data_IF_675343155084
#
_entry.id   IF_675343155084
#
_cell.length_a   1.000
_cell.length_b   1.000
_cell.length_c   1.000
_cell.angle_alpha   90.00
_cell.angle_beta   90.00
_cell.angle_gamma   90.00
#
_symmetry.space_group_name_H-M   'P 1'
#
loop_
_entity.id
_entity.type
_entity.pdbx_description
1 polymer ?
#
# COMPACT_ATOMS: atom_id res chain seq x y z
N UNK A 1 -10.80 -61.32 -46.23
CA UNK A 1 -10.27 -60.77 -45.17
C UNK A 1 -9.63 -59.18 -45.27
N UNK A 2 -10.05 -58.40 -46.16
CA UNK A 2 -9.89 -56.98 -46.59
C UNK A 2 -10.86 -56.27 -45.27
N UNK A 3 -12.38 -56.30 -45.58
CA UNK A 3 -13.06 -55.76 -44.46
C UNK A 3 -13.11 -55.50 -43.35
N UNK A 4 -12.29 -56.51 -42.39
CA UNK A 4 -11.75 -56.95 -41.47
C UNK A 4 -10.86 -56.13 -40.94
N UNK A 5 -9.58 -55.84 -41.38
CA UNK A 5 -8.70 -55.07 -41.82
C UNK A 5 -8.84 -53.12 -41.49
N UNK A 6 -10.22 -53.18 -42.39
CA UNK A 6 -10.53 -52.34 -42.33
C UNK A 6 -11.56 -51.40 -41.05
N UNK A 7 -12.22 -52.37 -40.88
CA UNK A 7 -12.58 -51.91 -38.96
C UNK A 7 -12.12 -51.73 -38.13
N UNK A 8 -10.67 -52.45 -38.24
CA UNK A 8 -9.67 -52.25 -37.33
C UNK A 8 -9.17 -51.28 -37.36
N UNK A 9 -8.87 -50.76 -38.69
CA UNK A 9 -8.09 -49.44 -38.86
C UNK A 9 -8.91 -47.63 -38.17
N UNK A 10 -10.55 -48.90 -38.58
CA UNK A 10 -11.34 -47.14 -38.29
C UNK A 10 -11.73 -46.99 -36.82
N UNK A 11 -11.40 -48.49 -36.08
CA UNK A 11 -11.37 -48.42 -34.54
C UNK A 11 -10.17 -47.36 -34.10
N UNK A 12 -9.11 -48.54 -34.33
CA UNK A 12 -7.77 -47.69 -34.02
C UNK A 12 -7.66 -45.89 -34.34
N UNK A 13 -7.90 -45.52 -35.40
CA UNK A 13 -7.74 -43.93 -35.39
C UNK A 13 -9.29 -43.69 -34.66
N UNK A 14 -10.46 -44.14 -34.52
CA UNK A 14 -11.32 -43.55 -33.60
C UNK A 14 -10.80 -43.68 -32.34
N UNK A 15 -10.40 -44.57 -31.59
CA UNK A 15 -9.73 -44.73 -30.23
C UNK A 15 -8.47 -43.29 -30.17
N UNK A 16 -7.83 -43.41 -31.09
CA UNK A 16 -6.44 -41.88 -31.03
C UNK A 16 -7.40 -41.22 -31.27
N UNK A 17 -8.17 -40.44 -31.77
CA UNK A 17 -9.14 -39.07 -31.59
C UNK A 17 -9.40 -38.82 -30.92
N UNK A 18 -10.01 -40.20 -29.88
CA UNK A 18 -10.91 -40.13 -28.77
C UNK A 18 -9.58 -39.54 -27.20
N UNK A 19 -8.61 -40.52 -27.52
CA UNK A 19 -7.75 -40.06 -26.59
C UNK A 19 -7.31 -38.63 -26.98
N UNK A 20 -6.75 -38.18 -28.28
CA UNK A 20 -6.43 -36.95 -28.17
C UNK A 20 -7.60 -35.73 -28.02
N UNK A 21 -8.90 -36.32 -28.31
CA UNK A 21 -9.99 -35.22 -27.28
C UNK A 21 -9.86 -34.66 -25.92
N UNK A 22 -9.31 -35.82 -25.34
CA UNK A 22 -9.42 -35.91 -23.72
C UNK A 22 -8.48 -35.41 -23.71
N UNK A 23 -7.56 -35.02 -23.92
CA UNK A 23 -5.87 -34.38 -24.01
C UNK A 23 -6.40 -32.89 -24.11
N UNK A 24 -6.91 -32.91 -25.15
CA UNK A 24 -7.28 -31.27 -25.40
C UNK A 24 -8.43 -30.68 -23.69
N UNK A 25 -9.11 -31.33 -23.82
CA UNK A 25 -10.18 -31.26 -23.15
C UNK A 25 -9.18 -30.84 -21.39
N UNK A 26 -8.35 -32.02 -20.74
CA UNK A 26 -7.44 -31.96 -19.91
C UNK A 26 -6.91 -30.93 -20.21
N UNK A 27 -5.77 -29.97 -20.91
CA UNK A 27 -5.56 -29.25 -21.26
C UNK A 27 -6.06 -27.96 -20.50
N UNK A 28 -7.47 -27.46 -21.78
CA UNK A 28 -8.50 -26.93 -21.06
C UNK A 28 -9.08 -26.43 -19.72
N UNK A 29 -9.08 -27.56 -19.05
CA UNK A 29 -9.22 -27.97 -17.86
C UNK A 29 -7.96 -27.07 -17.00
N UNK A 30 -6.86 -27.56 -16.93
CA UNK A 30 -5.69 -27.10 -16.14
C UNK A 30 -5.59 -25.80 -16.79
N UNK A 31 -5.97 -24.89 -17.99
CA UNK A 31 -5.85 -23.44 -18.30
C UNK A 31 -6.87 -22.88 -17.26
N UNK A 32 -8.10 -23.53 -17.57
CA UNK A 32 -9.34 -23.02 -16.43
C UNK A 32 -9.07 -22.51 -15.49
N UNK A 33 -8.40 -23.71 -14.91
CA UNK A 33 -8.00 -23.63 -13.25
C UNK A 33 -7.04 -23.14 -13.05
N UNK A 34 -6.13 -23.00 -13.96
CA UNK A 34 -4.97 -21.87 -13.63
C UNK A 34 -5.32 -20.55 -13.86
N UNK A 35 -6.32 -20.11 -14.87
CA UNK A 35 -7.21 -18.23 -15.27
C UNK A 35 -7.66 -18.42 -13.81
N UNK A 36 -8.46 -19.50 -13.36
CA UNK A 36 -9.66 -19.21 -11.98
C UNK A 36 -8.97 -18.97 -10.70
N UNK A 37 -7.68 -19.82 -10.39
CA UNK A 37 -6.37 -19.45 -9.55
C UNK A 37 -6.06 -18.09 -9.31
N UNK A 38 -5.56 -17.96 -10.75
CA UNK A 38 -4.79 -16.56 -11.00
C UNK A 38 -5.66 -15.58 -10.74
N UNK A 39 -6.50 -15.49 -11.02
CA UNK A 39 -7.72 -14.35 -10.55
C UNK A 39 -8.03 -14.48 -8.96
N UNK A 40 -8.08 -15.83 -8.47
CA UNK A 40 -8.51 -15.77 -7.00
C UNK A 40 -7.06 -15.39 -6.00
N UNK A 41 -5.76 -15.64 -6.27
CA UNK A 41 -4.27 -15.59 -5.97
C UNK A 41 -3.98 -14.45 -6.70
N UNK A 42 -3.30 -13.19 -6.40
CA UNK A 42 -2.54 -12.00 -6.82
C UNK A 42 -1.53 -12.51 -7.00
N UNK A 43 -0.60 -11.77 -7.64
CA UNK A 43 0.64 -11.96 -8.87
C UNK A 43 2.14 -12.36 -7.63
N UNK A 44 1.65 -12.26 -5.89
CA UNK A 44 2.57 -12.87 -4.99
C UNK A 44 1.50 -13.59 -4.29
N UNK A 45 0.82 -14.64 -4.78
CA UNK A 45 0.35 -15.46 -4.30
C UNK A 45 -0.86 -15.40 -2.95
N UNK A 46 -1.30 -14.25 -3.10
CA UNK A 46 -2.05 -13.43 -1.66
C UNK A 46 -3.66 -13.96 -2.28
N UNK A 47 -4.48 -14.76 -1.38
CA UNK A 47 -5.85 -14.64 -1.73
C UNK A 47 -6.27 -13.47 -2.02
N UNK A 48 -7.42 -13.01 -2.97
CA UNK A 48 -8.10 -11.61 -2.76
C UNK A 48 -9.29 -11.81 -1.13
N UNK A 49 -9.79 -12.86 -1.49
CA UNK A 49 -10.58 -13.09 -0.51
C UNK A 49 -10.28 -14.46 0.87
N UNK A 50 -10.44 -14.08 1.69
CA UNK A 50 -9.89 -15.54 2.72
C UNK A 50 -10.60 -14.90 3.86
N UNK A 51 -11.40 -15.83 4.75
CA UNK A 51 -12.08 -15.74 6.00
C UNK A 51 -12.94 -14.39 6.03
N UNK A 52 -13.05 -14.17 4.97
CA UNK A 52 -14.36 -12.75 4.32
C UNK A 52 -15.08 -13.05 5.34
N UNK A 53 -15.90 -13.94 5.62
CA UNK A 53 -17.37 -13.97 5.89
C UNK A 53 -17.22 -14.45 7.28
N UNK A 54 -16.34 -14.30 7.84
CA UNK A 54 -15.98 -14.30 9.36
C UNK A 54 -16.06 -13.15 10.34
N UNK A 55 -15.83 -11.81 9.70
CA UNK A 55 -15.56 -11.03 10.26
C UNK A 55 -16.45 -9.78 8.66
N UNK A 56 -17.44 -9.27 9.48
CA UNK A 56 -18.15 -8.45 8.96
C UNK A 56 -17.55 -6.66 8.60
N UNK A 57 -16.47 -6.44 7.15
CA UNK A 57 -15.95 -5.28 7.51
C UNK A 57 -16.63 -4.55 6.22
N UNK A 58 -17.19 -2.93 6.98
CA UNK A 58 -17.55 -2.34 5.80
C UNK A 58 -16.52 -1.23 5.08
N UNK A 59 -15.81 -1.74 4.51
CA UNK A 59 -14.77 -1.54 3.80
C UNK A 59 -14.62 -1.89 2.27
N UNK A 60 -13.98 -1.68 1.22
CA UNK A 60 -13.90 -1.78 0.17
C UNK A 60 -12.96 -3.16 -0.28
N UNK A 61 -11.69 -2.66 0.37
CA UNK A 61 -11.19 -4.05 0.61
C UNK A 61 -9.99 -3.67 1.79
N UNK A 62 -10.12 -4.97 2.41
CA UNK A 62 -8.95 -5.38 3.19
C UNK A 62 -8.07 -6.41 3.17
N UNK A 63 -7.28 -6.20 4.16
CA UNK A 63 -6.01 -7.58 4.75
C UNK A 63 -5.82 -7.79 5.85
N UNK A 64 -5.59 -8.63 6.66
CA UNK A 64 -4.18 -9.21 7.49
C UNK A 64 -3.80 -9.94 7.34
N UNK A 65 -2.23 -9.85 7.50
CA UNK A 65 -1.15 -10.90 7.86
C UNK A 65 -0.38 -10.63 8.78
N UNK A 66 0.26 -11.89 9.16
CA UNK A 66 1.60 -12.13 9.84
C UNK A 66 2.69 -11.81 9.52
N UNK A 67 3.21 -10.64 9.93
CA UNK A 67 4.54 -10.18 9.82
C UNK A 67 5.66 -10.93 9.71
N UNK A 68 5.83 -12.03 10.52
CA UNK A 68 7.08 -12.62 10.45
C UNK A 68 7.19 -13.83 9.51
N UNK A 69 5.83 -14.41 8.91
CA UNK A 69 5.36 -15.61 8.13
C UNK A 69 5.08 -15.48 6.97
N UNK A 70 4.65 -14.22 6.85
CA UNK A 70 3.67 -13.56 5.77
C UNK A 70 2.41 -14.06 5.28
N UNK A 71 1.73 -15.04 6.23
CA UNK A 71 0.33 -15.95 6.35
C UNK A 71 -0.46 -14.83 6.41
N UNK A 72 -1.46 -15.05 5.44
CA UNK A 72 -2.73 -14.17 5.61
C UNK A 72 -3.64 -14.72 6.49
N UNK A 73 -3.94 -13.76 7.50
CA UNK A 73 -5.16 -14.19 8.24
C UNK A 73 -6.42 -14.23 7.92
N UNK A 74 -6.73 -12.81 7.26
CA UNK A 74 -7.90 -11.97 6.65
C UNK A 74 -7.79 -11.40 5.28
N UNK A 75 -8.50 -11.86 4.54
CA UNK A 75 -8.89 -11.26 3.03
C UNK A 75 -9.74 -10.81 2.36
N UNK A 76 -10.16 -9.33 2.10
CA UNK A 76 -11.74 -9.59 1.36
C UNK A 76 -11.10 -8.28 0.29
N UNK A 77 -11.49 -8.49 -0.67
CA UNK A 77 -11.24 -8.15 -2.23
C UNK A 77 -9.80 -7.39 -2.04
N UNK A 78 -9.00 -8.16 -1.49
CA UNK A 78 -7.39 -7.56 -1.11
C UNK A 78 -6.63 -7.48 -2.52
N UNK A 79 -6.94 -8.04 -3.59
CA UNK A 79 -6.21 -7.86 -4.83
C UNK A 79 -6.81 -6.64 -5.62
N UNK A 80 -8.04 -6.16 -4.83
CA UNK A 80 -8.59 -4.70 -5.90
C UNK A 80 -7.88 -3.60 -5.94
N UNK A 81 -7.68 -3.39 -7.04
CA UNK A 81 -6.71 -1.37 -7.13
C UNK A 81 -7.51 -0.84 -6.58
N UNK A 82 -7.11 0.05 -5.67
CA UNK A 82 -8.26 0.90 -5.14
C UNK A 82 -7.07 2.34 -4.73
N UNK A 83 -7.72 3.54 -4.89
CA UNK A 83 -6.50 4.67 -4.61
C UNK A 83 -6.77 4.42 -2.85
N UNK A 84 -4.88 4.78 -2.70
CA UNK A 84 -4.88 4.83 -1.89
C UNK A 84 -3.85 6.20 -0.79
N UNK A 85 -4.28 7.06 -1.59
CA UNK A 85 -3.97 8.44 -0.73
C UNK A 85 -2.53 8.77 -0.05
N UNK A 86 -2.62 9.23 0.71
CA UNK A 86 -1.27 9.31 2.02
C UNK A 86 -0.70 7.98 2.46
N UNK A 87 -0.88 6.84 1.98
CA UNK A 87 -0.71 5.64 2.47
C UNK A 87 0.73 5.12 1.15
N UNK A 88 0.55 6.50 0.56
CA UNK A 88 1.78 6.42 -0.13
C UNK A 88 3.29 6.69 0.23
N UNK A 89 2.97 7.21 0.91
CA UNK A 89 4.22 8.21 2.19
C UNK A 89 4.91 6.70 2.29
N UNK A 90 4.22 5.51 2.73
CA UNK A 90 5.10 4.45 3.42
C UNK A 90 6.20 3.59 2.22
N UNK A 91 5.95 3.40 1.07
CA UNK A 91 6.85 3.77 -0.02
C UNK A 91 8.07 4.94 -0.16
N UNK A 92 7.52 6.01 -0.04
CA UNK A 92 8.19 7.19 0.31
C UNK A 92 9.47 7.21 1.66
N UNK A 93 8.83 6.70 2.55
CA UNK A 93 9.76 6.24 3.88
C UNK A 93 10.89 5.12 3.92
N UNK A 94 10.02 4.31 3.02
CA UNK A 94 11.10 3.22 2.85
C UNK A 94 12.37 3.44 1.82
N UNK A 95 11.97 4.22 0.56
CA UNK A 95 12.85 4.74 0.09
C UNK A 95 13.93 5.84 0.64
N UNK A 96 13.75 6.43 1.62
CA UNK A 96 14.42 7.47 2.26
C UNK A 96 15.24 6.84 3.34
N UNK A 97 14.70 5.66 4.05
CA UNK A 97 15.20 5.17 5.02
C UNK A 97 16.67 4.02 4.28
N UNK A 98 16.04 3.81 3.14
CA UNK A 98 17.04 2.57 1.99
C UNK A 98 18.33 3.67 1.65
N UNK A 99 17.91 5.10 1.38
CA UNK A 99 18.75 5.88 0.32
C UNK A 99 19.48 6.48 2.03
N UNK A 100 19.25 6.50 2.99
CA UNK A 100 20.24 6.65 4.42
C UNK A 100 21.29 5.58 4.59
N UNK A 101 20.73 4.11 4.68
CA UNK A 101 21.31 3.15 5.06
C UNK A 101 22.25 2.51 3.81
N UNK A 102 22.44 2.89 2.64
CA UNK A 102 22.97 3.10 1.67
C UNK A 102 23.84 4.52 1.61
N UNK A 103 24.24 4.97 2.54
CA UNK A 103 24.69 6.54 2.82
C UNK A 103 24.89 7.00 1.81
N UNK A 104 23.59 7.54 0.33
CA UNK A 104 23.67 8.20 -0.28
C UNK A 104 23.27 9.73 0.62
N UNK A 105 22.16 9.62 1.76
CA UNK A 105 22.09 10.99 2.22
C UNK A 105 21.99 10.27 4.10
N UNK A 106 22.11 11.86 4.43
CA UNK A 106 22.31 11.54 5.99
C UNK A 106 20.29 11.84 6.84
N UNK A 107 20.47 11.37 8.08
CA UNK A 107 19.30 12.34 9.03
C UNK A 107 19.41 13.99 8.81
N UNK A 108 20.49 14.60 8.90
CA UNK A 108 21.16 15.93 8.56
C UNK A 108 21.46 16.42 7.46
N UNK A 109 21.50 15.54 6.44
CA UNK A 109 21.15 15.72 4.80
C UNK A 109 20.57 17.19 4.85
N UNK A 110 20.53 18.01 4.30
CA UNK A 110 19.32 19.12 4.32
C UNK A 110 19.04 19.63 2.68
N UNK A 111 17.51 20.45 2.72
CA UNK A 111 17.06 20.61 1.40
C UNK A 111 16.21 21.79 1.79
N UNK A 112 15.91 22.78 0.42
CA UNK A 112 15.32 23.84 0.62
C UNK A 112 13.95 23.52 -0.30
N UNK A 113 13.02 24.26 -0.45
CA UNK A 113 12.12 23.77 -0.90
C UNK A 113 11.32 24.98 -1.74
N UNK A 114 11.10 24.66 -3.22
CA UNK A 114 10.74 25.53 -4.45
C UNK A 114 9.52 26.19 -3.76
N UNK A 115 9.30 27.05 -5.05
CA UNK A 115 8.32 27.92 -4.75
C UNK A 115 6.98 26.82 -5.04
N UNK A 116 6.96 26.04 -5.95
CA UNK A 116 6.00 24.94 -5.89
C UNK A 116 5.61 24.50 -4.50
N UNK A 117 6.73 24.02 -3.95
CA UNK A 117 6.78 23.58 -2.59
C UNK A 117 5.76 24.63 -1.47
N UNK A 118 6.04 25.35 -1.48
CA UNK A 118 5.81 26.91 -0.50
C UNK A 118 3.77 26.82 -0.74
N UNK A 119 3.92 26.72 -2.27
CA UNK A 119 2.64 27.36 -2.75
C UNK A 119 1.70 26.00 -2.20
N UNK A 120 2.01 24.44 -1.65
CA UNK A 120 1.42 23.54 -1.84
C UNK A 120 1.55 23.47 -0.14
N UNK A 121 2.00 24.00 0.49
CA UNK A 121 2.16 24.63 2.03
C UNK A 121 0.90 25.29 2.10
N UNK A 122 0.71 26.18 1.36
CA UNK A 122 -0.37 27.64 1.68
C UNK A 122 -1.62 26.74 1.32
N UNK A 123 -1.93 25.87 0.71
CA UNK A 123 -3.05 25.26 0.37
C UNK A 123 -3.72 24.58 1.69
N UNK A 124 -4.58 24.89 2.68
CA UNK A 124 -5.74 24.76 3.50
C UNK A 124 -6.45 23.14 3.30
N UNK A 125 -6.47 22.42 1.98
CA UNK A 125 -7.12 21.42 1.82
C UNK A 125 -6.09 19.92 1.97
N UNK A 126 -4.41 20.46 1.81
CA UNK A 126 -3.50 19.67 1.75
C UNK A 126 -2.79 19.70 3.57
N UNK A 127 -2.39 18.77 3.78
CA UNK A 127 -1.68 18.18 5.14
C UNK A 127 -0.52 18.52 4.54
N UNK A 128 0.28 20.01 5.93
CA UNK A 128 1.38 20.37 5.43
C UNK A 128 2.00 20.59 7.00
N UNK A 129 3.26 21.00 6.57
CA UNK A 129 3.98 21.64 7.36
C UNK A 129 4.66 23.04 7.17
N UNK A 130 4.83 24.37 8.03
CA UNK A 130 4.70 25.50 7.40
C UNK A 130 6.32 25.57 6.64
N UNK A 131 6.43 25.99 5.72
CA UNK A 131 7.87 25.67 4.85
C UNK A 131 8.12 27.54 4.74
N UNK A 132 9.46 28.07 4.44
CA UNK A 132 9.76 28.96 4.04
C UNK A 132 11.11 29.24 2.52
N UNK A 133 10.85 30.22 2.00
CA UNK A 133 11.87 30.17 0.75
C UNK A 133 13.20 30.44 1.23
N UNK A 134 14.36 30.22 0.98
CA UNK A 134 15.45 30.01 1.65
C UNK A 134 16.15 29.41 3.35
N UNK A 135 15.40 28.65 3.55
CA UNK A 135 15.23 28.15 5.21
C UNK A 135 15.27 26.51 3.90
N UNK A 136 16.75 26.32 4.87
CA UNK A 136 16.97 24.72 5.07
C UNK A 136 16.12 23.93 6.45
N UNK A 137 16.12 22.35 5.46
CA UNK A 137 15.02 21.64 6.43
C UNK A 137 15.90 20.43 6.51
N UNK A 138 16.28 19.34 7.13
CA UNK A 138 16.70 18.02 7.44
C UNK A 138 15.80 17.36 6.84
N UNK A 139 16.30 16.21 6.59
CA UNK A 139 15.76 14.89 6.18
C UNK A 139 14.68 13.96 7.48
N UNK A 140 15.56 14.30 8.75
CA UNK A 140 14.66 13.86 9.96
C UNK A 140 13.41 14.64 9.75
N UNK A 141 13.74 16.01 10.05
CA UNK A 141 12.10 17.28 10.36
C UNK A 141 11.10 16.37 8.98
N UNK A 142 11.37 16.28 7.85
CA UNK A 142 11.00 16.14 6.97
C UNK A 142 9.90 14.40 7.11
N UNK A 143 11.14 13.69 7.54
CA UNK A 143 10.63 12.47 7.28
C UNK A 143 9.56 12.02 8.65
N UNK A 144 9.72 12.87 9.50
CA UNK A 144 9.27 13.30 10.72
C UNK A 144 7.41 13.96 10.54
N UNK A 145 7.55 15.01 9.77
CA UNK A 145 6.55 15.76 9.08
C UNK A 145 5.79 14.75 8.40
N UNK A 146 6.66 13.96 7.52
CA UNK A 146 5.43 13.30 6.23
C UNK A 146 4.63 11.72 6.81
N UNK A 147 5.04 11.45 7.93
CA UNK A 147 4.72 10.18 8.66
C UNK A 147 3.84 10.70 9.66
N UNK A 148 4.20 11.55 10.72
CA UNK A 148 3.20 11.93 11.73
C UNK A 148 2.20 12.87 11.23
N UNK A 149 2.04 14.14 10.62
CA UNK A 149 1.60 14.92 10.23
C UNK A 149 0.87 14.49 8.84
N UNK A 150 1.40 13.79 8.33
CA UNK A 150 0.88 13.28 6.57
C UNK A 150 1.42 14.59 5.70
N UNK A 151 2.21 15.23 5.89
CA UNK A 151 2.54 16.39 5.38
C UNK A 151 3.09 15.77 3.83
N UNK A 152 2.39 16.64 2.70
CA UNK A 152 2.29 16.34 1.55
C UNK A 152 3.92 17.40 0.98
N UNK A 153 3.94 18.55 1.16
CA UNK A 153 5.14 19.18 1.10
C UNK A 153 6.23 18.76 1.64
N UNK A 154 6.41 18.09 2.91
CA UNK A 154 7.51 17.02 3.17
C UNK A 154 8.17 15.99 2.32
N UNK A 155 6.89 14.71 2.17
CA UNK A 155 7.11 14.10 1.03
C UNK A 155 7.75 14.33 0.24
N UNK A 156 7.19 15.44 -0.77
CA UNK A 156 8.06 15.71 -1.83
C UNK A 156 9.51 16.74 -1.45
N UNK A 157 9.74 17.34 -0.24
CA UNK A 157 11.40 17.41 -0.50
C UNK A 157 12.00 16.32 0.39
N UNK A 158 11.38 15.15 0.76
CA UNK A 158 12.33 14.19 1.06
C UNK A 158 12.73 13.13 -0.52
N UNK A 159 11.63 13.00 -1.51
CA UNK A 159 12.12 12.95 -2.95
C UNK A 159 12.91 13.46 -3.77
N UNK A 160 13.40 14.68 -3.65
CA UNK A 160 14.04 15.97 -3.88
C UNK A 160 15.46 15.30 -3.08
N UNK A 161 15.54 15.81 -1.95
CA UNK A 161 16.51 15.17 -1.09
C UNK A 161 17.15 13.77 -1.75
N UNK A 162 16.13 12.62 -1.80
CA UNK A 162 17.01 11.47 -2.30
C UNK A 162 17.22 11.21 -3.70
N UNK A 163 16.51 11.57 -4.51
CA UNK A 163 16.85 11.64 -5.92
C UNK A 163 17.04 13.07 -6.71
N UNK A 164 16.97 14.22 -6.00
CA UNK A 164 17.19 14.94 -7.03
C UNK A 164 16.08 15.91 -7.70
N UNK A 165 15.35 15.17 -8.36
CA UNK A 165 13.55 15.45 -8.23
C UNK A 165 12.50 14.12 -8.23
N UNK A 166 11.06 14.83 -7.73
CA UNK A 166 10.09 14.16 -7.68
C UNK A 166 10.07 12.75 -9.04
N UNK A 167 10.35 13.25 -10.06
CA UNK A 167 9.59 12.40 -10.83
C UNK A 167 10.62 11.67 -10.80
N UNK A 168 12.44 11.59 -10.79
CA UNK A 168 13.74 10.70 -10.52
C UNK A 168 12.96 10.06 -9.00
N UNK A 169 12.51 10.35 -7.99
CA UNK A 169 11.74 9.62 -7.08
C UNK A 169 11.14 8.72 -7.53
N UNK A 170 9.65 9.50 -8.18
CA UNK A 170 8.60 8.68 -8.59
C UNK A 170 9.25 7.54 -9.24
N UNK A 171 10.00 7.27 -10.40
CA UNK A 171 10.53 6.28 -11.26
C UNK A 171 11.58 5.54 -10.11
N UNK A 172 12.19 5.34 -9.48
CA UNK A 172 12.39 5.12 -7.93
C UNK A 172 11.70 4.39 -7.46
N UNK A 173 10.49 4.60 -6.87
CA UNK A 173 9.09 4.01 -6.51
C UNK A 173 8.46 2.78 -6.93
N UNK A 174 8.81 3.23 -8.82
CA UNK A 174 7.99 2.25 -9.74
C UNK A 174 8.88 1.26 -9.82
N UNK A 175 10.14 1.49 -9.76
CA UNK A 175 11.39 0.45 -9.72
C UNK A 175 10.74 -0.49 -8.70
N UNK A 176 11.12 0.34 -7.75
CA UNK A 176 10.61 -0.72 -6.32
C UNK A 176 9.92 -1.75 -5.98
N UNK A 177 8.35 -1.07 -6.48
CA UNK A 177 7.45 -2.06 -6.86
C UNK A 177 7.50 -3.22 -7.49
N UNK A 178 8.00 -2.93 -9.10
CA UNK A 178 8.09 -3.68 -9.83
C UNK A 178 9.34 -4.93 -9.31
N UNK A 179 10.41 -4.43 -8.32
CA UNK A 179 10.94 -5.42 -7.97
C UNK A 179 10.86 -6.44 -6.53
N UNK A 180 9.93 -5.58 -5.94
CA UNK A 180 8.65 -6.36 -5.05
C UNK A 180 7.76 -7.39 -5.77
N UNK A 181 7.57 -7.16 -7.39
CA UNK A 181 6.22 -7.86 -7.95
C UNK A 181 5.21 -7.33 -7.29
N UNK A 182 4.78 -6.04 -7.09
CA UNK A 182 3.49 -5.73 -7.31
C UNK A 182 2.68 -5.13 -8.16
N UNK A 183 1.87 -6.00 -8.39
CA UNK A 183 0.90 -5.88 -9.78
C UNK A 183 -0.30 -5.24 -10.01
N UNK A 184 -0.62 -4.31 -9.00
CA UNK A 184 -2.13 -3.57 -8.64
C UNK A 184 -1.50 -2.37 -8.49
N UNK A 185 -0.40 -1.95 -9.11
CA UNK A 185 0.25 -0.94 -8.73
C UNK A 185 -0.13 0.57 -9.79
N UNK A 186 -0.39 1.44 -9.43
CA UNK A 186 -0.14 3.17 -10.32
C UNK A 186 -0.42 3.97 -9.76
N UNK A 187 1.60 4.51 -9.71
CA UNK A 187 2.37 5.66 -8.92
C UNK A 187 2.07 6.68 -10.15
N UNK A 188 1.36 8.38 -9.57
CA UNK A 188 1.98 9.08 -10.51
C UNK A 188 2.34 10.12 -9.22
N UNK A 189 2.13 10.53 -8.51
CA UNK A 189 3.05 11.48 -7.15
C UNK A 189 3.70 10.49 -5.93
N UNK A 190 4.71 11.30 -5.28
CA UNK A 190 5.05 10.78 -4.40
C UNK A 190 4.49 10.77 -2.95
N UNK A 191 4.07 11.73 -2.99
CA UNK A 191 2.72 12.21 -1.54
C UNK A 191 1.60 11.15 -1.48
N UNK A 192 1.14 10.67 -2.52
CA UNK A 192 -0.19 10.50 -2.71
C UNK A 192 -1.73 11.34 -3.04
N UNK A 193 -1.17 13.03 -3.24
CA UNK A 193 -2.22 13.64 -3.38
C UNK A 193 -2.48 13.34 -5.43
N UNK A 194 -3.91 13.13 -5.51
CA UNK A 194 -4.67 13.50 -6.92
C UNK A 194 -3.92 14.41 -7.19
N UNK A 195 -3.54 14.04 -8.60
CA UNK A 195 -2.70 14.74 -9.92
C UNK A 195 -4.28 14.71 -10.91
N UNK A 196 -4.05 16.49 -10.80
CA UNK A 196 -5.41 17.28 -12.18
C UNK A 196 -4.91 16.95 -13.27
N UNK A 197 -4.96 16.42 -14.74
CA UNK A 197 -4.71 16.47 -16.02
C UNK A 197 -6.09 17.21 -16.43
N UNK A 198 -5.35 17.71 -17.49
CA UNK A 198 -6.39 18.46 -18.73
C UNK A 198 -5.88 18.03 -19.81
N UNK A 199 -7.55 17.18 -20.85
CA UNK A 199 -6.87 16.54 -21.97
C UNK A 199 -6.84 17.95 -22.80
N UNK A 200 -7.05 17.30 -24.21
CA UNK A 200 -7.26 18.56 -25.27
C UNK A 200 -8.28 19.18 -25.55
N UNK A 201 -9.35 18.58 -24.63
CA UNK A 201 -10.36 18.76 -25.10
C UNK A 201 -10.83 20.23 -23.90
N UNK A 202 -9.60 19.86 -22.85
CA UNK A 202 -9.88 21.03 -21.68
C UNK A 202 -10.73 20.02 -20.76
N UNK A 203 -10.99 19.10 -20.52
CA UNK A 203 -11.75 18.23 -19.65
C UNK A 203 -10.70 17.72 -18.21
N UNK A 204 -10.71 18.06 -17.14
CA UNK A 204 -10.01 17.64 -16.34
C UNK A 204 -10.71 16.07 -16.01
N UNK A 205 -9.34 15.48 -15.56
CA UNK A 205 -9.68 14.14 -15.40
C UNK A 205 -8.76 14.23 -13.52
N UNK A 206 -9.20 13.25 -13.07
CA UNK A 206 -8.40 13.35 -11.57
C UNK A 206 -7.35 11.54 -11.49
N UNK A 207 -6.39 11.51 -11.43
CA UNK A 207 -5.55 10.57 -11.06
C UNK A 207 -5.27 10.47 -10.08
N UNK A 208 -4.96 9.51 -9.53
CA UNK A 208 -4.76 9.18 -8.14
C UNK A 208 -3.68 7.89 -8.08
N UNK A 209 -2.93 7.83 -7.08
CA UNK A 209 -2.13 6.59 -6.82
C UNK A 209 -3.04 5.54 -6.54
N UNK A 210 -2.75 4.76 -7.14
CA UNK A 210 -3.65 2.95 -6.75
C UNK A 210 -2.95 1.79 -6.32
N UNK A 211 -3.12 1.04 -5.36
CA UNK A 211 -2.59 -0.34 -4.97
C UNK A 211 -3.86 -1.35 -4.60
N UNK A 212 -3.41 -2.13 -4.63
CA UNK A 212 -4.27 -3.64 -3.42
C UNK A 212 -4.16 -3.11 -2.26
N UNK A 213 -5.13 -4.13 -1.43
CA UNK A 213 -4.50 -4.09 0.25
C UNK A 213 -3.48 -5.09 0.35
N UNK A 214 -3.19 -6.22 -0.66
CA UNK A 214 -2.10 -7.00 -0.40
C UNK A 214 -1.04 -6.67 -0.80
N UNK A 215 -0.69 -5.75 -1.32
CA UNK A 215 1.05 -5.07 -2.38
C UNK A 215 0.62 -3.96 -0.88
N UNK A 216 -0.35 -3.05 -0.18
CA UNK A 216 -0.15 -2.02 1.20
C UNK A 216 0.83 -2.64 2.16
N UNK A 217 0.05 -4.19 1.87
CA UNK A 217 0.51 -5.03 3.15
C UNK A 217 1.83 -6.07 2.80
N UNK A 218 2.13 -6.12 1.91
CA UNK A 218 3.90 -6.03 1.59
C UNK A 218 4.61 -4.95 1.59
N UNK A 219 4.41 -3.43 1.30
CA UNK A 219 4.90 -2.65 1.46
C UNK A 219 4.97 -2.42 2.70
N UNK A 220 4.39 -2.41 3.97
CA UNK A 220 3.93 -1.85 5.42
C UNK A 220 5.33 -3.54 5.79
N UNK A 221 5.12 -4.81 5.43
CA UNK A 221 5.97 -5.50 5.99
C UNK A 221 7.20 -5.24 5.68
N UNK A 222 7.64 -4.80 4.67
CA UNK A 222 8.92 -4.74 4.12
C UNK A 222 9.72 -3.77 5.05
N UNK A 223 8.96 -2.22 5.26
CA UNK A 223 9.27 -1.01 5.83
C UNK A 223 9.97 -1.78 7.29
N UNK A 224 9.09 -2.51 7.89
CA UNK A 224 9.03 -2.23 9.30
C UNK A 224 9.78 -3.50 9.81
N UNK A 225 10.33 -4.71 8.44
CA UNK A 225 11.55 -6.02 8.45
C UNK A 225 12.36 -5.38 8.19
N UNK A 226 12.57 -4.41 6.92
CA UNK A 226 14.09 -4.10 6.90
C UNK A 226 14.80 -2.55 7.34
N UNK A 227 13.41 -1.94 8.15
CA UNK A 227 13.59 -0.64 8.67
C UNK A 227 12.91 -0.70 9.56
N UNK A 228 13.20 -1.02 11.19
CA UNK A 228 12.07 -1.07 12.16
C UNK A 228 12.20 0.18 12.66
N UNK A 229 12.86 0.84 12.75
CA UNK A 229 13.40 2.05 13.19
C UNK A 229 12.07 3.18 12.76
N UNK A 230 11.12 2.93 11.73
CA UNK A 230 10.10 3.45 11.04
C UNK A 230 9.16 3.54 12.58
N UNK A 231 8.83 2.59 13.13
CA UNK A 231 8.22 2.61 14.43
C UNK A 231 8.67 3.37 15.62
N UNK A 232 9.32 3.95 15.63
CA UNK A 232 10.12 4.75 16.87
C UNK A 232 9.30 6.64 16.28
N UNK A 233 9.09 6.81 14.77
CA UNK A 233 8.27 8.05 14.09
C UNK A 233 6.77 7.43 14.53
N UNK A 234 6.51 6.80 14.09
CA UNK A 234 5.29 6.20 13.69
C UNK A 234 3.93 6.29 14.98
N UNK A 235 4.86 5.75 15.93
CA UNK A 235 4.31 5.67 17.18
C UNK A 235 3.89 6.87 17.93
N UNK A 236 4.70 8.39 17.72
CA UNK A 236 4.56 9.66 18.47
C UNK A 236 3.23 10.10 17.95
N UNK A 237 2.81 9.98 18.64
CA UNK A 237 1.14 10.86 19.09
C UNK A 237 1.23 12.17 18.76
N UNK A 238 2.07 13.31 19.21
CA UNK A 238 2.51 14.24 19.07
C UNK A 238 3.97 14.68 18.87
N UNK A 239 4.54 15.54 18.16
CA UNK A 239 5.78 16.24 18.06
C UNK A 239 6.16 17.77 17.43
N UNK A 240 7.01 18.10 17.65
CA UNK A 240 7.09 19.56 17.02
C UNK A 240 7.53 19.86 15.68
N UNK A 241 7.34 20.59 14.85
CA UNK A 241 7.64 21.10 13.77
C UNK A 241 8.44 22.45 13.83
N UNK A 242 9.28 22.63 14.17
CA UNK A 242 10.00 23.97 14.38
C UNK A 242 8.94 24.84 14.63
N UNK A 243 8.35 25.14 15.86
CA UNK A 243 7.49 25.60 17.11
C UNK A 243 6.14 25.55 16.72
N UNK A 244 5.72 24.61 15.76
CA UNK A 244 4.36 23.84 15.29
C UNK A 244 4.33 22.60 15.86
N UNK A 245 3.46 22.44 16.49
CA UNK A 245 2.84 21.78 17.04
C UNK A 245 1.85 20.27 15.75
N UNK A 246 2.58 19.03 15.77
CA UNK A 246 2.12 18.11 14.84
C UNK A 246 1.22 17.08 15.92
N UNK A 247 0.02 16.64 15.31
CA UNK A 247 -0.47 15.70 15.50
C UNK A 247 -0.51 14.67 14.85
N UNK A 248 -0.56 13.14 15.08
CA UNK A 248 -0.76 12.11 14.45
C UNK A 248 -1.79 11.82 13.90
N UNK A 249 -1.69 11.32 12.37
CA UNK A 249 -3.06 11.02 11.69
C UNK A 249 -3.81 9.88 12.80
N UNK A 250 -3.04 8.95 12.81
CA UNK A 250 -3.48 7.61 13.76
C UNK A 250 -3.81 7.84 15.06
N UNK A 251 -5.14 8.54 15.19
CA UNK A 251 -5.47 8.45 16.22
C UNK A 251 -6.06 7.29 17.53
N UNK A 252 -5.45 5.86 16.90
CA UNK A 252 -5.75 4.74 17.62
C UNK A 252 -4.37 4.74 18.65
N UNK A 253 -3.31 5.90 18.64
CA UNK A 253 -2.01 5.96 19.29
C UNK A 253 -2.27 6.26 20.71
N UNK A 254 -1.73 6.12 21.59
CA UNK A 254 -1.85 6.64 22.86
C UNK A 254 -1.79 8.31 22.94
N UNK A 255 -2.83 8.47 23.87
CA UNK A 255 -3.09 10.12 23.90
C UNK A 255 -3.71 10.78 22.85
N UNK A 256 -4.50 10.01 21.85
CA UNK A 256 -5.26 10.39 21.39
C UNK A 256 -6.72 10.31 20.76
N UNK A 257 -7.79 10.31 20.32
CA UNK A 257 -9.30 10.05 20.38
C UNK A 257 -9.74 8.67 20.27
N UNK A 258 -9.04 8.09 19.64
CA UNK A 258 -9.54 6.50 19.10
C UNK A 258 -8.73 5.63 20.09
N UNK A 259 -7.86 5.96 20.81
CA UNK A 259 -6.41 4.80 21.58
C UNK A 259 -7.87 4.10 22.59
N UNK A 260 -7.09 2.83 22.40
CA UNK A 260 -7.61 1.55 23.24
C UNK A 260 -6.40 0.81 23.78
N UNK A 261 -6.11 0.86 25.12
CA UNK A 261 -4.93 -0.29 25.51
C UNK A 261 -5.09 -1.71 25.17
N UNK A 262 -6.21 -2.23 24.83
CA UNK A 262 -6.40 -3.64 24.26
C UNK A 262 -6.06 -3.44 22.85
N UNK A 263 -5.44 -2.40 22.07
CA UNK A 263 -4.90 -2.60 20.81
C UNK A 263 -3.40 -1.41 20.71
N UNK A 264 -2.54 -1.69 20.87
CA UNK A 264 -1.35 -1.13 21.20
C UNK A 264 -0.90 -1.17 20.11
N UNK A 265 -1.17 -0.14 19.20
CA UNK A 265 -0.81 -0.08 17.70
C UNK A 265 0.13 0.56 17.65
N UNK A 266 1.28 0.54 16.76
CA UNK A 266 2.55 1.48 17.01
C UNK A 266 3.04 1.90 15.40
N UNK A 267 1.88 2.20 14.86
CA UNK A 267 2.36 2.62 13.43
C UNK A 267 0.40 2.27 12.31
N UNK A 268 1.18 2.61 11.60
CA UNK A 268 1.81 3.27 10.23
C UNK A 268 1.25 4.69 9.39
N UNK A 269 0.43 4.09 9.06
CA UNK A 269 -0.13 5.79 7.82
C UNK A 269 -1.81 5.44 7.93
N UNK A 270 -2.37 6.71 7.93
CA UNK A 270 -3.19 6.89 7.70
C UNK A 270 -3.60 7.37 5.69
N UNK A 271 -4.23 7.51 4.89
CA UNK A 271 -4.92 8.12 3.72
C UNK A 271 -6.66 8.54 3.50
N UNK A 272 -6.55 9.58 3.24
CA UNK A 272 -7.55 10.82 2.97
C UNK A 272 -7.53 11.05 1.60
N UNK A 273 -8.68 10.59 0.15
CA UNK A 273 -9.17 11.86 -0.58
C UNK A 273 -10.37 11.53 -0.86
N UNK A 274 -10.99 12.23 -1.64
CA UNK A 274 -12.38 12.19 -2.23
C UNK A 274 -12.59 10.59 -2.73
N UNK A 275 -11.37 10.18 -3.52
CA UNK A 275 -11.68 8.55 -4.05
C UNK A 275 -11.22 7.48 -3.70
N UNK A 276 -10.32 7.90 -2.42
CA UNK A 276 -9.80 6.93 -1.48
C UNK A 276 -10.63 6.28 -0.60
N UNK A 277 -11.65 7.22 0.02
CA UNK A 277 -12.10 7.40 1.00
C UNK A 277 -11.37 7.23 2.35
N UNK A 278 -11.69 6.51 3.54
CA UNK A 278 -10.65 6.83 4.66
C UNK A 278 -10.25 5.80 4.30
N UNK A 279 -8.60 5.63 4.50
CA UNK A 279 -7.46 4.20 4.30
C UNK A 279 -6.89 4.14 5.52
N UNK A 280 -6.27 2.85 5.76
CA UNK A 280 -5.64 2.67 6.91
C UNK A 280 -4.52 1.55 6.84
N UNK A 281 -3.01 1.83 7.02
CA UNK A 281 -2.39 0.84 7.28
C UNK A 281 -1.74 1.08 8.39
N UNK A 282 -2.42 0.06 9.26
CA UNK A 282 -1.88 -0.40 10.76
C UNK A 282 -0.91 -1.65 11.14
N UNK A 283 -0.04 -1.80 12.29
CA UNK A 283 0.31 -2.67 12.60
C UNK A 283 0.37 -2.35 14.48
N UNK A 284 0.92 -3.48 14.98
CA UNK A 284 0.30 -3.72 16.45
C UNK A 284 1.01 -5.13 16.28
N UNK A 285 2.33 -5.28 17.63
CA UNK A 285 2.70 -6.33 18.12
C UNK A 285 2.45 -6.55 19.60
N UNK A 286 1.73 -8.06 19.72
CA UNK A 286 1.26 -8.88 20.96
C UNK A 286 1.80 -9.58 20.86
N UNK A 287 2.19 -10.39 22.32
CA UNK A 287 2.63 -11.95 22.87
C UNK A 287 3.92 -12.14 21.56
N UNK A 288 4.55 -11.34 21.51
CA UNK A 288 5.39 -11.70 20.59
C UNK A 288 5.08 -12.08 18.93
N UNK A 289 3.83 -11.63 18.32
CA UNK A 289 3.10 -11.83 17.33
C UNK A 289 3.07 -10.67 16.43
N UNK A 290 3.22 -10.37 15.26
CA UNK A 290 2.72 -8.69 14.73
C UNK A 290 2.50 -9.04 13.68
N UNK A 291 0.86 -8.44 13.88
CA UNK A 291 -0.18 -8.13 12.48
C UNK A 291 0.10 -6.82 11.91
N UNK A 292 0.18 -7.00 11.08
CA UNK A 292 -0.05 -6.02 9.84
C UNK A 292 -1.50 -6.29 9.34
N UNK A 293 -2.26 -4.72 9.13
CA UNK A 293 -3.61 -4.79 8.74
C UNK A 293 -3.58 -3.51 7.61
N UNK A 294 -3.98 -3.78 6.43
CA UNK A 294 -4.66 -3.07 5.32
C UNK A 294 -6.07 -2.60 5.36
N UNK A 295 -7.03 -1.53 5.56
CA UNK A 295 -8.17 -0.83 5.51
C UNK A 295 -8.59 -0.12 4.07
N UNK A 296 -8.90 -0.41 3.16
CA UNK A 296 -9.26 0.61 2.07
C UNK A 296 -10.35 1.06 1.92
N UNK A 297 -10.84 2.36 1.65
CA UNK A 297 -12.01 2.64 1.36
C UNK A 297 -13.15 2.89 2.23
N UNK A 298 -12.70 2.97 3.37
CA UNK A 298 -14.31 3.51 4.62
C UNK A 298 -14.61 4.55 4.26
N UNK A 299 -15.83 4.67 4.78
CA UNK A 299 -16.56 5.96 4.43
C UNK A 299 -15.97 7.39 5.08
N UNK A 300 -15.62 6.63 5.92
CA UNK A 300 -14.82 8.47 6.80
C UNK A 300 -13.95 7.73 8.37
N UNK A 301 -13.10 8.57 8.69
CA UNK A 301 -12.17 8.30 9.83
C UNK A 301 -12.20 7.28 11.15
N UNK A 302 -13.78 7.78 11.35
CA UNK A 302 -13.91 6.69 12.55
C UNK A 302 -13.90 5.44 12.27
N UNK A 303 -14.83 5.12 11.08
CA UNK A 303 -15.02 3.97 10.36
C UNK A 303 -13.44 3.03 9.85
N UNK A 304 -12.55 3.89 9.34
CA UNK A 304 -11.32 3.16 9.29
C UNK A 304 -10.62 2.88 10.29
N UNK A 305 -11.06 3.14 11.76
CA UNK A 305 -9.94 2.63 13.16
C UNK A 305 -11.59 1.58 13.65
N UNK A 306 -12.67 1.80 13.77
CA UNK A 306 -13.21 0.62 14.29
C UNK A 306 -13.38 -0.35 13.37
N UNK A 307 -12.98 -0.43 12.25
CA UNK A 307 -13.13 -1.70 11.07
C UNK A 307 -11.77 -2.13 11.31
N UNK A 308 -10.73 -1.49 11.71
CA UNK A 308 -9.18 -1.71 12.13
C UNK A 308 -9.46 -2.80 12.95
N UNK A 309 -9.89 -2.07 14.30
CA UNK A 309 -10.23 -3.03 15.54
C UNK A 309 -10.73 -3.86 15.42
N UNK A 310 -12.04 -4.11 14.95
CA UNK A 310 -12.50 -5.63 14.39
C UNK A 310 -11.70 -6.63 13.58
N UNK A 311 -10.91 -5.73 12.55
CA UNK A 311 -9.70 -7.38 11.98
C UNK A 311 -8.59 -6.87 12.99
N UNK A 312 -8.02 -6.22 13.75
CA UNK A 312 -7.34 -6.54 14.67
C UNK A 312 -7.42 -7.73 16.08
N UNK A 313 -8.92 -7.56 16.20
CA UNK A 313 -9.55 -8.25 17.38
C UNK A 313 -9.61 -9.93 16.43
N UNK A 314 -9.77 -10.16 15.50
CA UNK A 314 -9.55 -11.27 14.71
C UNK A 314 -8.95 -12.04 14.62
N UNK A 315 -7.92 -11.04 14.20
CA UNK A 315 -6.15 -11.11 13.77
C UNK A 315 -5.54 -12.51 15.51
N UNK A 316 -6.34 -11.60 16.57
CA UNK A 316 -5.41 -12.26 17.68
C UNK A 316 -5.97 -13.07 18.53
N UNK A 317 -7.35 -13.29 18.04
CA UNK A 317 -7.88 -14.84 18.71
C UNK A 317 -7.78 -15.93 17.71
#
# INVERSE_FOLDING_TARGET
MQRKKLGDEMRHAKKKSRKKFLWIIGIAIIIICFFLWKNDHGPNGMPSNYHADQVNLNVKAAVAIDAKNENVIYAKNANQSLPIASMTKLLTAYLTLKAIKEKKISWDTTVSPTQEIINLSSNPDYAGVPLSLGQKYTVRELYDAALIKSANNAARMLAIAVSGSETNFLNQMRQQANKWKLHNVKLVTVDGLPEKNKNFLGMTTTIENKMSANDMAIIARKLVTDYPEVLSTTKVAKSDFRNTLMTNSNKMLSGLSDYDPNYPVDGLKTGTTDGAGACFTCTMDKNNKRVITVILGAQNDNERFSETKKLLNYSFN
#
